data_IF_606716427264
#
_entry.id   IF_606716427264
#
_cell.length_a   1.000
_cell.length_b   1.000
_cell.length_c   1.000
_cell.angle_alpha   90.00
_cell.angle_beta   90.00
_cell.angle_gamma   90.00
#
_symmetry.space_group_name_H-M   'P 1'
#
loop_
_entity.id
_entity.type
_entity.pdbx_description
1 polymer ?
#
# COMPACT_ATOMS: atom_id res chain seq x y z
N UNK A 1 -26.31 -0.78 -5.70
CA UNK A 1 -24.77 -0.52 -4.92
C UNK A 1 -23.98 -2.02 -5.97
N UNK A 2 -23.58 -1.66 -6.70
CA UNK A 2 -22.81 -2.80 -7.73
C UNK A 2 -20.95 -2.81 -7.45
N UNK A 3 -20.81 -1.87 -6.55
CA UNK A 3 -19.10 -1.70 -6.90
C UNK A 3 -18.88 -0.95 -5.48
N UNK A 4 -17.59 -1.48 -4.79
CA UNK A 4 -17.11 -0.48 -3.82
C UNK A 4 -15.64 -0.19 -4.38
N UNK A 5 -15.24 1.21 -4.21
CA UNK A 5 -13.83 1.49 -4.38
C UNK A 5 -14.05 2.34 -2.73
N UNK A 6 -12.15 1.98 -2.37
CA UNK A 6 -11.88 2.24 -1.20
C UNK A 6 -10.14 2.74 -1.38
N UNK A 7 -10.13 4.27 -0.96
CA UNK A 7 -8.79 4.51 -0.63
C UNK A 7 -8.50 5.24 0.71
N UNK A 8 -7.29 5.20 0.96
CA UNK A 8 -6.87 5.48 2.61
C UNK A 8 -5.75 4.91 2.92
N UNK A 9 -5.69 4.33 4.07
CA UNK A 9 -4.62 3.65 5.11
C UNK A 9 -5.04 2.38 5.04
N UNK A 10 -3.53 1.23 4.56
CA UNK A 10 -3.81 -0.30 4.26
C UNK A 10 -5.13 -1.11 5.62
N UNK A 11 -5.05 -0.40 6.31
CA UNK A 11 -5.76 -0.76 7.63
C UNK A 11 -7.29 -0.73 7.50
N UNK A 12 -7.59 0.68 6.60
CA UNK A 12 -9.15 0.81 6.50
C UNK A 12 -9.33 0.42 5.47
N UNK A 13 -8.51 0.31 4.32
CA UNK A 13 -9.08 -0.54 2.93
C UNK A 13 -9.07 -2.02 3.21
N UNK A 14 -8.14 -2.50 3.88
CA UNK A 14 -8.82 -4.03 4.80
C UNK A 14 -9.82 -4.26 5.27
N UNK A 15 -10.29 -3.26 6.23
CA UNK A 15 -11.59 -3.31 6.78
C UNK A 15 -12.87 -3.05 6.05
N UNK A 16 -13.27 -2.03 5.15
CA UNK A 16 -13.63 -2.40 3.82
C UNK A 16 -13.81 -3.65 2.85
N UNK A 17 -12.68 -4.36 2.65
CA UNK A 17 -12.38 -5.55 1.66
C UNK A 17 -12.86 -6.46 2.76
N UNK A 18 -12.78 -6.82 3.76
CA UNK A 18 -13.69 -7.77 4.67
C UNK A 18 -14.75 -7.51 5.19
N UNK A 19 -15.38 -6.27 5.11
CA UNK A 19 -16.96 -6.06 5.25
C UNK A 19 -17.76 -6.35 4.01
N UNK A 20 -17.31 -5.88 3.12
CA UNK A 20 -17.82 -6.22 1.00
C UNK A 20 -17.52 -7.77 0.85
N UNK A 21 -16.50 -8.57 1.73
CA UNK A 21 -16.63 -9.89 0.95
C UNK A 21 -17.83 -10.61 1.82
N UNK A 22 -18.24 -9.82 2.95
CA UNK A 22 -19.42 -10.70 3.86
C UNK A 22 -20.88 -10.75 2.86
N UNK A 23 -20.77 -9.90 1.82
CA UNK A 23 -22.38 -9.74 1.19
C UNK A 23 -21.65 -9.77 -0.18
N UNK A 24 -20.47 -10.13 -0.67
CA UNK A 24 -20.41 -10.55 -2.12
C UNK A 24 -20.24 -9.37 -2.82
N UNK A 25 -19.55 -8.30 -2.20
CA UNK A 25 -20.16 -6.89 -3.06
C UNK A 25 -17.94 -6.92 -3.88
N UNK A 26 -18.41 -6.64 -5.22
CA UNK A 26 -17.04 -6.19 -5.46
C UNK A 26 -16.43 -5.30 -4.99
N UNK A 27 -14.60 -5.27 -4.76
CA UNK A 27 -14.39 -4.35 -4.01
C UNK A 27 -12.85 -3.74 -4.86
N UNK A 28 -12.77 -2.61 -5.18
CA UNK A 28 -11.37 -2.46 -5.25
C UNK A 28 -10.62 -1.42 -4.67
N UNK A 29 -9.64 -1.51 -4.11
CA UNK A 29 -8.48 -1.27 -3.00
C UNK A 29 -7.75 -0.41 -4.10
N UNK A 30 -7.14 1.18 -3.86
CA UNK A 30 -5.69 1.96 -4.18
C UNK A 30 -4.87 1.53 -3.77
N UNK A 31 -3.86 0.69 -3.40
CA UNK A 31 -2.63 0.43 -2.78
C UNK A 31 -2.04 1.06 -2.89
N UNK A 32 -1.03 2.26 -1.59
CA UNK A 32 0.15 2.97 -1.38
C UNK A 32 1.28 2.25 -0.97
N UNK A 33 1.64 1.10 -1.81
CA UNK A 33 3.05 0.92 -1.43
C UNK A 33 4.21 1.56 -1.64
N UNK A 34 5.39 1.57 -0.95
CA UNK A 34 6.70 2.64 -1.01
C UNK A 34 6.91 2.58 -2.86
N UNK A 35 7.53 3.72 -3.79
CA UNK A 35 7.68 3.84 -4.86
C UNK A 35 8.93 4.55 -5.25
N UNK A 36 9.90 3.79 -6.09
CA UNK A 36 11.07 4.90 -5.96
C UNK A 36 10.83 5.02 -7.34
N UNK A 37 11.33 4.36 -8.63
CA UNK A 37 10.83 4.45 -10.17
C UNK A 37 9.81 4.71 -10.75
N UNK A 38 8.69 4.59 -10.49
CA UNK A 38 7.56 4.57 -10.98
C UNK A 38 6.83 3.96 -12.38
N UNK A 39 7.59 3.65 -12.90
CA UNK A 39 7.72 2.62 -14.44
C UNK A 39 8.03 1.23 -14.45
N UNK A 40 8.06 0.27 -13.43
CA UNK A 40 8.58 -0.69 -13.48
C UNK A 40 9.40 -1.71 -13.46
N UNK A 41 10.49 -0.63 -13.22
CA UNK A 41 12.12 -1.37 -13.13
C UNK A 41 12.80 -1.78 -11.65
N UNK A 42 11.74 -1.36 -10.83
CA UNK A 42 12.88 -1.34 -9.94
C UNK A 42 11.95 -2.37 -8.37
N UNK A 43 10.47 -2.77 -8.34
CA UNK A 43 10.27 -3.85 -7.87
C UNK A 43 9.94 -3.42 -6.58
N UNK A 44 9.85 -1.98 -5.92
CA UNK A 44 9.84 -1.29 -5.03
C UNK A 44 8.19 -1.33 -4.59
N UNK A 45 7.46 -1.06 -5.45
CA UNK A 45 6.23 -1.24 -5.51
C UNK A 45 5.12 -2.45 -5.08
N UNK A 46 6.20 -3.96 -5.69
CA UNK A 46 5.65 -4.59 -5.50
C UNK A 46 4.47 -5.35 -4.16
N UNK A 47 3.43 -5.97 -4.68
CA UNK A 47 2.52 -6.74 -3.96
C UNK A 47 2.24 -7.81 -4.61
N UNK A 48 1.59 -8.91 -3.08
CA UNK A 48 0.65 -10.37 -3.27
C UNK A 48 -0.68 -10.08 -3.96
N UNK A 49 -1.00 -10.11 -5.04
CA UNK A 49 -2.35 -10.57 -5.11
C UNK A 49 -2.64 -11.90 -6.23
N UNK A 50 -3.86 -12.77 -5.44
CA UNK A 50 -4.10 -13.75 -5.47
C UNK A 50 -2.63 -15.00 -5.82
N UNK A 51 -2.27 -15.00 -4.79
CA UNK A 51 -0.41 -14.92 -4.70
C UNK A 51 0.22 -15.27 -5.89
N UNK A 52 -0.21 -13.82 -6.70
CA UNK A 52 1.19 -13.68 -7.51
C UNK A 52 1.60 -12.42 -7.09
N UNK A 53 3.12 -11.70 -7.53
CA UNK A 53 3.85 -10.97 -7.63
C UNK A 53 3.03 -9.49 -8.94
N UNK A 54 2.43 -8.56 -7.98
CA UNK A 54 2.39 -7.68 -9.01
C UNK A 54 3.13 -6.45 -8.54
N UNK A 55 2.72 -5.49 -9.39
CA UNK A 55 3.67 -3.99 -9.72
C UNK A 55 3.01 -3.07 -9.54
N UNK A 56 2.75 -2.28 -8.22
CA UNK A 56 1.56 -1.20 -8.09
C UNK A 56 1.63 -0.37 -9.19
N UNK A 57 2.60 0.30 -9.27
CA UNK A 57 2.54 1.42 -10.60
C UNK A 57 2.90 0.93 -11.81
N UNK A 58 2.75 -0.31 -12.47
CA UNK A 58 2.36 -0.50 -13.81
C UNK A 58 0.98 -1.55 -13.58
N UNK A 59 0.95 -2.60 -12.81
CA UNK A 59 -0.03 -3.50 -12.54
C UNK A 59 -1.06 -2.74 -12.16
N UNK A 60 -1.36 -1.98 -11.37
CA UNK A 60 -1.81 -1.00 -10.36
C UNK A 60 -2.09 0.16 -10.67
N UNK A 61 -2.81 1.28 -9.68
CA UNK A 61 -2.38 1.10 -8.42
C UNK A 61 -4.24 0.28 -7.36
N UNK A 62 -5.65 -0.11 -8.87
CA UNK A 62 -6.09 -0.53 -8.35
C UNK A 62 -6.50 -1.58 -8.64
N UNK A 63 -6.28 -2.33 -7.46
CA UNK A 63 -6.77 -3.99 -7.12
C UNK A 63 -7.75 -4.52 -6.68
N UNK A 64 -8.14 -5.61 -6.69
CA UNK A 64 -9.34 -6.94 -6.38
C UNK A 64 -8.52 -6.65 -4.38
N UNK A 65 -9.79 -5.68 -3.95
CA UNK A 65 -9.17 -5.97 -2.54
C UNK A 65 -9.66 -7.83 -1.82
N UNK A 66 -10.29 -8.18 -2.35
CA UNK A 66 -10.56 -9.44 -1.78
C UNK A 66 -9.12 -9.97 -2.09
N UNK A 67 -8.42 -9.81 -3.12
CA UNK A 67 -7.40 -10.88 -3.33
C UNK A 67 -6.30 -10.05 -2.83
N UNK A 68 -5.86 -8.93 -2.27
CA UNK A 68 -4.42 -8.00 -1.92
C UNK A 68 -4.01 -8.89 -0.71
N UNK A 69 -2.70 -9.19 -0.20
CA UNK A 69 -1.98 -9.08 1.14
C UNK A 69 -1.84 -8.14 1.65
N UNK A 70 -2.83 -7.46 2.77
CA UNK A 70 -2.86 -6.72 3.47
C UNK A 70 -1.81 -6.69 4.67
N UNK A 71 -1.27 -7.70 4.69
CA UNK A 71 -0.04 -8.22 5.89
C UNK A 71 1.00 -7.65 5.60
N UNK A 72 1.21 -8.02 4.18
CA UNK A 72 2.39 -8.10 3.61
C UNK A 72 2.74 -6.70 2.94
N UNK A 73 1.67 -5.60 2.89
CA UNK A 73 1.45 -4.38 2.43
C UNK A 73 2.15 -3.60 3.71
N UNK A 74 1.45 -3.66 4.99
CA UNK A 74 1.48 -3.17 6.37
C UNK A 74 3.06 -3.38 6.92
N UNK A 75 3.72 -4.45 6.64
CA UNK A 75 5.01 -4.89 7.44
C UNK A 75 6.03 -3.98 5.77
N UNK A 76 5.61 -3.89 4.65
CA UNK A 76 6.32 -3.29 3.95
C UNK A 76 6.55 -1.16 3.98
N UNK A 77 5.27 -1.18 4.17
CA UNK A 77 5.14 -0.12 4.35
C UNK A 77 5.95 0.76 5.73
N UNK A 78 6.28 -0.08 6.65
CA UNK A 78 7.36 0.49 7.63
C UNK A 78 8.61 0.25 7.49
N UNK A 79 9.35 -0.14 5.94
CA UNK A 79 10.43 -0.59 5.71
C UNK A 79 11.23 0.17 6.34
N UNK A 80 11.18 2.10 6.15
CA UNK A 80 12.24 3.44 6.28
C UNK A 80 11.27 3.98 7.50
N UNK A 81 10.73 3.36 8.19
CA UNK A 81 10.05 3.92 9.77
C UNK A 81 11.28 5.13 10.49
N UNK A 82 12.07 4.15 10.47
CA UNK A 82 13.84 4.61 11.15
C UNK A 82 14.40 5.58 10.66
N UNK A 83 14.68 5.45 9.05
CA UNK A 83 14.97 6.40 8.46
C UNK A 83 14.17 7.55 8.10
N UNK A 84 12.50 7.53 8.11
CA UNK A 84 11.96 8.71 8.36
C UNK A 84 11.95 9.65 9.22
N UNK A 85 12.03 8.66 10.44
CA UNK A 85 12.30 9.83 11.92
C UNK A 85 13.90 10.15 11.63
N UNK A 86 14.57 9.97 11.49
CA UNK A 86 15.53 10.90 11.54
C UNK A 86 15.83 12.09 10.43
N UNK A 87 15.15 11.73 9.20
CA UNK A 87 14.97 12.24 8.50
C UNK A 87 14.08 13.32 9.00
N UNK A 88 13.30 13.52 9.35
CA UNK A 88 12.33 14.31 9.64
C UNK A 88 12.75 15.19 11.49
N UNK A 89 13.54 14.60 11.99
CA UNK A 89 14.42 14.76 13.63
C UNK A 89 15.40 15.94 12.53
N UNK A 90 16.02 15.63 11.30
CA UNK A 90 17.53 16.17 10.87
C UNK A 90 16.31 17.47 10.48
N UNK A 91 15.87 17.75 9.80
CA UNK A 91 14.86 18.90 9.30
C UNK A 91 14.61 19.73 10.03
N UNK A 92 13.86 19.10 10.89
CA UNK A 92 13.39 19.61 12.36
C UNK A 92 14.28 20.86 12.97
N UNK A 93 15.48 19.89 13.44
CA UNK A 93 16.83 20.67 13.77
C UNK A 93 17.19 21.58 12.54
N UNK A 94 16.92 21.92 11.28
CA UNK A 94 17.75 22.94 10.38
C UNK A 94 18.84 22.59 9.74
N UNK A 95 19.00 20.65 10.25
CA UNK A 95 20.53 20.38 9.26
C UNK A 95 21.39 20.55 10.43
N UNK A 96 21.20 20.50 11.57
CA UNK A 96 22.34 20.55 12.09
C UNK A 96 22.36 19.57 13.52
N UNK A 97 21.86 18.04 13.82
CA UNK A 97 21.85 17.03 14.53
C UNK A 97 22.63 16.28 13.80
N UNK A 98 24.20 16.60 13.32
CA UNK A 98 24.46 14.83 12.95
C UNK A 98 25.03 14.80 14.56
#
# INVERSE_FOLDING_TARGET
>A
IDQVIAIGPMAMMRAVADLTRKVGLPTLVSVDPVMVDGTGMCGACRLTVNGQVKFGCVDGPLFDGHQVDFEEQVQRGKMYADEERVALDAWRCGGGCR
#
